data_IF_667233057011
#
_entry.id   IF_667233057011
#
_cell.length_a   1.000
_cell.length_b   1.000
_cell.length_c   1.000
_cell.angle_alpha   90.00
_cell.angle_beta   90.00
_cell.angle_gamma   90.00
#
_symmetry.space_group_name_H-M   'P 1'
#
loop_
_entity.id
_entity.type
_entity.pdbx_description
1 polymer ?
#
# COMPACT_ATOMS: atom_id res chain seq x y z
N UNK A 1 23.34 11.47 27.19
CA UNK A 1 22.31 10.12 26.77
C UNK A 1 22.79 9.18 27.83
N UNK A 2 21.47 8.33 28.17
CA UNK A 2 22.14 7.13 29.47
C UNK A 2 21.64 6.25 28.63
N UNK A 3 22.89 5.31 28.90
CA UNK A 3 22.05 3.96 28.37
C UNK A 3 21.61 3.13 29.34
N UNK A 4 20.52 2.11 29.40
CA UNK A 4 19.86 1.13 30.06
C UNK A 4 19.68 0.17 29.43
N UNK A 5 19.00 -0.79 30.25
CA UNK A 5 18.63 -2.23 30.10
C UNK A 5 17.42 -2.33 30.52
N UNK A 6 16.15 -3.17 29.05
CA UNK A 6 14.80 -2.86 29.58
C UNK A 6 14.41 -4.32 29.14
N UNK A 7 14.22 -4.63 30.38
CA UNK A 7 13.35 -6.75 30.73
C UNK A 7 11.85 -6.05 29.99
N UNK A 8 11.23 -6.92 28.80
CA UNK A 8 10.05 -7.19 28.82
C UNK A 8 9.60 -8.79 28.32
N UNK A 9 8.65 -9.73 29.27
CA UNK A 9 8.67 -10.94 29.12
C UNK A 9 9.67 -11.66 29.31
N UNK A 10 10.35 -12.12 28.52
CA UNK A 10 11.39 -12.96 28.55
C UNK A 10 12.27 -12.64 27.82
N UNK A 11 12.56 -11.32 27.14
CA UNK A 11 13.37 -11.00 26.24
C UNK A 11 13.80 -9.76 27.04
N UNK A 12 15.43 -9.75 26.64
CA UNK A 12 16.33 -7.92 27.96
C UNK A 12 16.97 -7.31 26.42
N UNK A 13 16.07 -6.56 26.70
CA UNK A 13 17.30 -5.11 25.12
C UNK A 13 18.23 -4.79 25.96
N UNK A 14 19.19 -5.16 26.06
CA UNK A 14 20.83 -4.34 25.96
C UNK A 14 20.72 -3.04 25.59
N UNK A 15 20.87 -2.14 26.42
CA UNK A 15 21.65 -0.86 25.39
C UNK A 15 20.78 0.63 24.97
N UNK A 16 19.68 0.23 25.64
CA UNK A 16 18.34 1.32 25.03
C UNK A 16 18.96 2.84 25.57
N UNK A 17 19.24 3.47 24.48
CA UNK A 17 19.46 4.55 24.84
C UNK A 17 18.28 5.82 25.13
N UNK A 18 18.59 6.70 26.11
CA UNK A 18 17.60 7.36 27.15
C UNK A 18 18.21 8.97 26.69
N UNK A 19 17.34 9.27 25.65
CA UNK A 19 17.64 11.08 25.96
C UNK A 19 17.09 11.97 27.00
N UNK A 20 17.59 12.53 27.58
CA UNK A 20 16.70 12.77 28.87
C UNK A 20 16.84 14.41 28.26
N UNK A 21 17.48 14.92 27.06
CA UNK A 21 16.38 16.39 26.51
C UNK A 21 15.01 15.78 26.34
N UNK A 22 14.49 15.19 26.21
CA UNK A 22 13.55 14.88 25.48
C UNK A 22 12.55 14.08 26.21
N UNK A 23 10.92 14.34 25.99
CA UNK A 23 9.66 13.82 27.55
C UNK A 23 9.92 11.89 27.24
N UNK A 24 9.69 11.51 27.77
CA UNK A 24 9.96 10.28 28.37
C UNK A 24 8.65 9.52 27.80
N UNK A 25 7.74 10.05 26.78
CA UNK A 25 6.78 9.46 26.28
C UNK A 25 7.80 9.00 24.38
N UNK A 26 8.85 9.92 24.21
CA UNK A 26 10.03 9.50 23.00
C UNK A 26 10.91 7.70 23.49
N UNK A 27 11.37 7.83 24.67
CA UNK A 27 11.43 6.48 25.59
C UNK A 27 10.40 5.04 24.93
N UNK A 28 9.31 5.82 25.35
CA UNK A 28 8.22 4.47 24.99
C UNK A 28 7.89 4.32 23.23
N UNK A 29 7.72 5.49 22.54
CA UNK A 29 7.95 5.38 21.24
C UNK A 29 9.51 4.38 20.65
N UNK A 30 10.41 4.59 20.85
CA UNK A 30 11.88 3.55 20.82
C UNK A 30 11.23 2.51 21.37
N UNK A 31 10.48 2.09 22.40
CA UNK A 31 10.46 0.51 22.78
C UNK A 31 8.93 0.20 22.31
N UNK A 32 8.16 0.88 21.26
CA UNK A 32 7.63 0.58 20.71
C UNK A 32 7.88 -0.48 19.73
N UNK A 33 9.37 0.35 19.07
CA UNK A 33 9.53 -0.22 17.59
C UNK A 33 10.63 -1.37 17.91
N UNK A 34 10.67 -1.76 19.20
CA UNK A 34 11.33 -2.74 19.85
C UNK A 34 10.41 -4.00 20.46
N UNK A 35 8.91 -3.40 20.59
CA UNK A 35 8.31 -4.76 21.19
C UNK A 35 6.92 -5.06 21.28
N UNK A 36 6.79 -3.82 20.11
CA UNK A 36 5.21 -4.13 19.43
C UNK A 36 3.85 -3.43 20.29
N UNK A 37 4.09 -3.09 21.83
CA UNK A 37 3.76 -2.44 22.99
C UNK A 37 3.12 -0.96 22.43
N UNK A 38 2.11 -0.50 22.45
CA UNK A 38 1.63 0.42 22.19
C UNK A 38 1.94 1.44 23.06
N UNK A 39 2.75 2.99 23.19
CA UNK A 39 3.38 3.70 24.55
C UNK A 39 2.24 3.87 25.35
N UNK A 40 0.79 4.07 24.72
CA UNK A 40 -0.17 3.84 26.09
C UNK A 40 -0.34 2.43 26.74
N UNK A 41 0.03 1.48 26.51
CA UNK A 41 0.08 -0.16 26.74
C UNK A 41 1.31 0.11 27.83
N UNK A 42 2.20 0.40 27.75
CA UNK A 42 3.33 0.11 28.22
C UNK A 42 3.76 0.79 29.53
N UNK A 43 3.32 -0.14 30.42
CA UNK A 43 3.56 0.35 32.03
C UNK A 43 5.30 0.20 32.15
N UNK A 44 6.12 1.54 32.08
CA UNK A 44 7.53 1.47 32.54
C UNK A 44 7.90 1.47 34.45
N UNK A 45 8.10 0.47 34.58
CA UNK A 45 8.17 0.31 36.01
C UNK A 45 10.07 1.01 36.52
N UNK A 46 9.98 1.73 37.06
CA UNK A 46 11.41 2.82 37.35
C UNK A 46 11.63 3.03 38.94
N UNK A 47 12.71 2.63 39.37
CA UNK A 47 13.00 2.43 41.39
C UNK A 47 12.25 3.86 41.51
N UNK A 48 10.93 3.54 42.24
CA UNK A 48 9.91 4.94 42.58
C UNK A 48 9.15 5.46 42.22
N UNK A 49 8.30 4.25 41.14
CA UNK A 49 7.49 4.63 40.79
C UNK A 49 6.55 4.25 39.05
N UNK A 50 5.85 4.43 38.87
CA UNK A 50 5.15 4.17 37.24
C UNK A 50 5.29 5.73 36.33
N UNK A 51 6.53 5.00 35.50
CA UNK A 51 7.01 6.27 34.19
C UNK A 51 5.78 7.02 33.43
N UNK A 52 5.32 7.99 34.09
CA UNK A 52 4.27 9.17 33.44
C UNK A 52 4.67 9.79 32.57
N UNK A 53 3.94 9.77 31.04
CA UNK A 53 4.36 10.64 29.85
C UNK A 53 4.98 11.87 30.32
N UNK A 54 4.30 12.61 30.95
CA UNK A 54 5.18 14.15 31.22
C UNK A 54 6.00 14.03 32.16
N UNK A 55 6.79 13.14 32.66
CA UNK A 55 7.57 12.95 34.24
C UNK A 55 8.75 13.52 33.87
N UNK A 56 9.87 14.32 34.80
CA UNK A 56 10.79 15.15 34.35
C UNK A 56 11.74 13.83 34.58
N UNK A 57 12.74 13.36 34.41
CA UNK A 57 14.15 12.42 34.22
C UNK A 57 14.80 12.57 35.38
N UNK A 58 14.85 14.30 35.86
CA UNK A 58 15.86 14.21 37.06
C UNK A 58 15.41 13.82 38.36
N UNK A 59 13.66 13.58 38.31
CA UNK A 59 13.06 13.57 39.79
C UNK A 59 13.03 11.61 39.27
N UNK A 60 12.95 11.20 38.25
CA UNK A 60 12.51 9.49 38.41
C UNK A 60 13.87 9.27 38.57
N UNK A 61 15.13 9.60 38.29
CA UNK A 61 16.64 9.19 39.12
C UNK A 61 17.00 7.68 38.11
N UNK A 62 16.88 8.05 37.09
CA UNK A 62 17.44 6.38 35.81
C UNK A 62 18.96 7.03 36.40
N UNK A 63 19.87 5.84 36.59
CA UNK A 63 21.50 5.66 36.36
C UNK A 63 21.56 4.67 35.26
N UNK A 64 23.02 5.05 34.45
CA UNK A 64 23.24 4.74 33.50
C UNK A 64 23.25 2.91 33.85
N UNK A 65 22.87 2.34 33.38
CA UNK A 65 23.11 0.83 33.38
C UNK A 65 22.38 0.60 33.78
N UNK A 66 21.08 0.91 34.23
CA UNK A 66 19.82 0.45 34.73
C UNK A 66 19.06 -0.08 34.31
N UNK A 67 18.34 -1.56 34.79
CA UNK A 67 17.58 -2.81 34.71
C UNK A 67 16.10 -2.03 34.47
N UNK A 68 15.36 -1.68 33.71
CA UNK A 68 13.96 -1.64 33.58
C UNK A 68 13.14 -2.21 33.54
N UNK A 69 11.63 -2.20 34.17
CA UNK A 69 10.62 -3.79 33.60
C UNK A 69 10.13 -3.06 33.01
N UNK A 70 9.41 -3.46 31.86
CA UNK A 70 8.45 -3.25 30.73
C UNK A 70 7.43 -4.33 31.48
N UNK A 71 6.14 -4.05 31.40
CA UNK A 71 4.90 -4.72 31.15
C UNK A 71 4.13 -3.99 30.19
N UNK A 72 3.60 -4.80 29.58
CA UNK A 72 2.28 -4.58 28.42
C UNK A 72 2.13 -5.54 27.40
N UNK A 73 0.80 -5.86 26.76
CA UNK A 73 0.43 -6.55 25.60
C UNK A 73 0.76 -6.30 24.60
N UNK A 74 1.27 -6.82 23.66
CA UNK A 74 1.86 -6.19 22.58
C UNK A 74 0.23 -6.19 22.05
N UNK A 75 0.15 -5.38 20.68
CA UNK A 75 -1.11 -4.96 19.68
C UNK A 75 -1.31 -6.62 18.65
N UNK A 76 -1.94 -7.40 18.90
CA UNK A 76 -1.96 -8.70 18.12
C UNK A 76 -1.66 -7.99 16.83
N UNK A 77 -0.58 -8.22 16.03
CA UNK A 77 -0.30 -8.26 14.75
C UNK A 77 -1.87 -9.09 13.88
N UNK A 78 -2.72 -8.56 13.15
CA UNK A 78 -3.80 -9.30 12.54
C UNK A 78 -3.73 -10.90 12.45
N UNK A 79 -4.00 -11.59 13.35
CA UNK A 79 -3.81 -12.83 13.36
C UNK A 79 -3.99 -13.40 11.91
N UNK A 80 -3.79 -14.40 11.21
CA UNK A 80 -4.00 -14.52 9.92
C UNK A 80 -5.59 -15.78 10.08
N UNK A 81 -6.29 -15.34 9.44
CA UNK A 81 -7.72 -15.78 9.93
C UNK A 81 -7.41 -17.44 9.84
N UNK A 82 -7.93 -17.83 11.06
CA UNK A 82 -7.52 -18.95 12.14
C UNK A 82 -8.22 -20.36 11.19
N UNK A 83 -9.34 -19.93 10.41
CA UNK A 83 -10.08 -20.48 9.32
C UNK A 83 -9.44 -20.64 7.86
N UNK A 84 -8.76 -21.42 7.74
CA UNK A 84 -8.31 -21.62 6.26
C UNK A 84 -9.45 -21.36 5.46
N UNK A 85 -8.84 -21.34 3.97
CA UNK A 85 -9.93 -20.59 2.76
C UNK A 85 -10.80 -21.53 2.63
N UNK A 86 -12.34 -21.01 2.92
CA UNK A 86 -13.03 -22.08 2.55
C UNK A 86 -12.96 -21.77 1.27
N UNK A 87 -13.73 -23.35 0.60
CA UNK A 87 -14.05 -23.05 -1.01
C UNK A 87 -15.31 -22.66 -1.13
N UNK A 88 -15.65 -21.70 -2.24
CA UNK A 88 -16.65 -20.67 -2.51
C UNK A 88 -18.06 -22.72 -2.78
N UNK A 89 -17.74 -23.69 -2.87
CA UNK A 89 -18.56 -24.88 -3.19
C UNK A 89 -19.05 -25.62 -1.45
N UNK A 90 -18.48 -25.02 -0.74
CA UNK A 90 -18.51 -25.26 1.05
C UNK A 90 -19.50 -24.33 1.52
N UNK A 91 -20.06 -22.86 0.83
CA UNK A 91 -20.80 -22.32 1.54
C UNK A 91 -22.20 -22.47 1.26
N UNK A 92 -23.22 -22.05 1.99
CA UNK A 92 -24.65 -22.61 1.76
C UNK A 92 -25.13 -21.86 0.50
N UNK A 93 -25.98 -22.64 -0.05
CA UNK A 93 -26.43 -22.66 -1.40
C UNK A 93 -27.21 -21.07 -1.89
N UNK A 94 -27.54 -19.94 -1.04
CA UNK A 94 -27.99 -19.09 -1.29
C UNK A 94 -26.61 -17.90 -1.66
N UNK A 95 -25.11 -18.23 -0.87
CA UNK A 95 -24.07 -18.14 -1.41
C UNK A 95 -23.49 -18.09 -2.66
N UNK A 96 -23.75 -19.56 -3.01
CA UNK A 96 -23.41 -20.32 -4.09
C UNK A 96 -24.01 -19.28 -5.40
N UNK A 97 -24.87 -18.75 -5.29
CA UNK A 97 -25.79 -18.01 -6.45
C UNK A 97 -24.80 -16.97 -6.98
N UNK A 98 -23.83 -16.33 -6.32
CA UNK A 98 -22.88 -15.37 -6.93
C UNK A 98 -21.72 -16.42 -7.82
N UNK A 99 -21.34 -17.10 -7.42
CA UNK A 99 -20.54 -18.19 -8.22
C UNK A 99 -21.20 -18.93 -9.45
N UNK A 100 -22.82 -19.11 -9.44
CA UNK A 100 -23.59 -19.59 -10.98
C UNK A 100 -23.76 -18.95 -11.41
N UNK A 101 -24.02 -17.03 -10.84
CA UNK A 101 -24.42 -16.46 -11.97
C UNK A 101 -22.55 -16.21 -12.70
N UNK A 102 -21.33 -15.95 -11.86
CA UNK A 102 -20.22 -15.67 -12.71
C UNK A 102 -20.10 -16.25 -13.33
N UNK A 103 -20.02 -18.16 -13.53
CA UNK A 103 -20.01 -18.78 -14.12
C UNK A 103 -20.92 -19.24 -15.55
N UNK A 104 -22.27 -18.49 -15.42
CA UNK A 104 -22.67 -18.19 -16.64
C UNK A 104 -22.34 -17.31 -17.24
N UNK A 105 -22.03 -16.29 -16.27
CA UNK A 105 -21.40 -15.21 -17.22
C UNK A 105 -20.24 -15.07 -17.75
N UNK A 106 -19.35 -15.72 -16.94
CA UNK A 106 -17.95 -15.52 -17.32
C UNK A 106 -17.40 -17.58 -17.67
N UNK A 107 -17.90 -18.01 -18.73
CA UNK A 107 -17.84 -19.68 -19.06
C UNK A 107 -15.75 -20.23 -18.40
N UNK A 108 -15.04 -19.36 -18.31
CA UNK A 108 -13.87 -20.22 -18.15
C UNK A 108 -14.09 -20.60 -16.41
N UNK A 109 -14.43 -19.80 -15.34
CA UNK A 109 -14.88 -19.81 -14.18
C UNK A 109 -15.55 -20.92 -14.33
N UNK A 110 -15.97 -21.72 -15.19
CA UNK A 110 -16.81 -22.99 -15.16
C UNK A 110 -16.42 -24.18 -15.92
N UNK A 111 -14.76 -24.18 -15.93
CA UNK A 111 -14.17 -24.99 -16.69
C UNK A 111 -13.54 -25.83 -15.36
N UNK A 112 -13.64 -27.61 -15.46
CA UNK A 112 -13.92 -28.48 -15.00
C UNK A 112 -12.46 -29.21 -15.46
N UNK A 113 -11.79 -29.97 -14.68
CA UNK A 113 -10.42 -31.16 -14.17
C UNK A 113 -11.18 -32.16 -13.78
N UNK A 114 -11.08 -33.01 -13.61
CA UNK A 114 -11.47 -34.71 -13.23
C UNK A 114 -12.74 -34.37 -12.44
N UNK A 115 -13.93 -33.66 -13.17
CA UNK A 115 -15.34 -33.40 -12.47
C UNK A 115 -15.55 -32.56 -11.55
N UNK A 116 -14.16 -31.92 -11.16
CA UNK A 116 -14.31 -30.77 -10.40
C UNK A 116 -14.07 -29.60 -10.96
N UNK A 117 -14.44 -28.88 -10.45
CA UNK A 117 -14.07 -26.86 -11.07
C UNK A 117 -12.73 -26.89 -10.68
N UNK A 118 -11.83 -25.90 -11.75
CA UNK A 118 -10.94 -25.85 -11.66
C UNK A 118 -10.54 -24.92 -11.06
N UNK A 119 -9.28 -24.77 -10.31
CA UNK A 119 -8.85 -23.33 -9.57
C UNK A 119 -8.33 -22.40 -11.23
N UNK A 120 -9.33 -21.06 -10.89
CA UNK A 120 -9.02 -19.99 -11.58
C UNK A 120 -7.76 -18.76 -10.73
N UNK A 121 -7.57 -17.62 -11.85
CA UNK A 121 -6.70 -16.89 -11.26
C UNK A 121 -7.38 -15.93 -10.72
N UNK A 122 -7.31 -15.30 -9.63
CA UNK A 122 -8.22 -14.35 -8.18
C UNK A 122 -8.21 -12.84 -9.38
N UNK A 123 -7.05 -12.48 -10.01
CA UNK A 123 -7.02 -11.41 -10.99
C UNK A 123 -7.67 -10.79 -11.96
N UNK A 124 -7.58 -12.23 -12.38
CA UNK A 124 -8.92 -12.35 -14.12
C UNK A 124 -10.56 -12.33 -12.99
N UNK A 125 -10.85 -12.77 -12.02
CA UNK A 125 -11.90 -12.46 -11.25
C UNK A 125 -11.92 -11.73 -11.18
N UNK A 126 -11.52 -10.82 -10.69
CA UNK A 126 -11.20 -9.25 -9.50
C UNK A 126 -11.64 -8.56 -11.04
N UNK A 127 -10.84 -8.46 -12.28
CA UNK A 127 -11.04 -7.58 -13.54
C UNK A 127 -12.41 -7.93 -13.65
N UNK A 128 -12.93 -9.22 -14.21
CA UNK A 128 -13.97 -9.14 -14.45
C UNK A 128 -15.31 -8.97 -13.37
N UNK A 129 -15.42 -9.25 -12.37
CA UNK A 129 -15.79 -8.30 -11.11
C UNK A 129 -16.22 -6.26 -11.43
N UNK A 130 -14.81 -6.21 -11.62
CA UNK A 130 -15.11 -4.45 -12.39
C UNK A 130 -15.58 -4.20 -13.23
N UNK A 131 -15.48 -4.94 -14.25
CA UNK A 131 -16.11 -4.54 -15.43
C UNK A 131 -17.24 -4.69 -15.37
N UNK A 132 -17.80 -6.06 -15.02
CA UNK A 132 -19.28 -6.33 -14.47
C UNK A 132 -20.18 -4.75 -13.57
N UNK A 133 -19.40 -4.71 -12.96
CA UNK A 133 -19.82 -3.57 -11.80
C UNK A 133 -19.86 -2.22 -12.33
N UNK A 134 -19.09 -1.87 -13.27
CA UNK A 134 -18.71 -0.99 -14.53
C UNK A 134 -19.98 -0.70 -14.98
N UNK A 135 -20.25 -1.84 -15.91
CA UNK A 135 -21.74 -1.82 -16.77
C UNK A 135 -22.83 -1.62 -15.74
N UNK A 136 -23.01 -2.20 -14.34
CA UNK A 136 -24.65 -2.22 -14.23
C UNK A 136 -24.38 -0.72 -13.68
N UNK A 137 -23.65 -0.21 -13.18
CA UNK A 137 -23.14 1.13 -12.22
C UNK A 137 -23.41 2.35 -13.05
N UNK A 138 -23.35 2.35 -15.03
CA UNK A 138 -23.79 2.98 -15.29
C UNK A 138 -24.95 3.80 -15.21
N UNK A 139 -25.68 4.53 -15.27
CA UNK A 139 -26.67 5.13 -15.09
C UNK A 139 -27.18 5.55 -16.75
N UNK A 140 -28.75 4.59 -17.39
CA UNK A 140 -28.95 4.83 -18.77
C UNK A 140 -29.79 6.51 -18.67
N UNK A 141 -29.55 7.25 -18.28
CA UNK A 141 -29.81 8.97 -18.95
C UNK A 141 -29.29 9.86 -18.47
N UNK A 142 -28.20 9.85 -17.77
CA UNK A 142 -27.33 11.61 -17.73
C UNK A 142 -26.70 11.91 -18.36
N UNK A 143 -26.53 12.92 -19.08
CA UNK A 143 -25.61 13.34 -20.32
C UNK A 143 -24.38 13.84 -19.30
N UNK A 144 -24.03 13.13 -18.14
CA UNK A 144 -23.02 13.39 -17.69
C UNK A 144 -22.22 11.55 -17.13
N UNK A 145 -22.15 10.90 -17.92
CA UNK A 145 -22.00 9.39 -17.33
C UNK A 145 -20.81 9.58 -16.16
N UNK A 146 -20.79 9.99 -15.24
CA UNK A 146 -19.89 9.14 -14.21
C UNK A 146 -19.73 7.47 -14.08
N UNK A 147 -18.95 7.07 -14.44
CA UNK A 147 -18.22 5.73 -14.38
C UNK A 147 -18.12 5.83 -12.95
N UNK A 148 -18.72 5.28 -11.76
CA UNK A 148 -18.82 5.30 -10.22
C UNK A 148 -17.45 4.22 -10.31
N UNK A 149 -17.40 3.29 -10.75
CA UNK A 149 -16.43 2.27 -10.81
C UNK A 149 -14.87 3.37 -11.38
N UNK A 150 -14.99 3.96 -12.31
CA UNK A 150 -13.85 4.77 -12.85
C UNK A 150 -13.10 5.64 -11.93
N UNK A 151 -14.11 6.04 -10.69
CA UNK A 151 -13.86 7.33 -9.91
C UNK A 151 -13.56 6.56 -8.79
N UNK A 152 -13.96 5.35 -8.27
CA UNK A 152 -13.15 4.72 -7.19
C UNK A 152 -11.83 4.18 -7.34
N UNK A 153 -12.01 3.34 -8.54
CA UNK A 153 -11.13 2.53 -8.50
C UNK A 153 -10.06 2.90 -9.37
N UNK A 154 -10.34 3.90 -10.64
CA UNK A 154 -9.37 4.49 -11.95
C UNK A 154 -8.08 4.50 -11.40
N UNK A 155 -7.25 4.70 -12.20
CA UNK A 155 -5.55 5.58 -12.03
C UNK A 155 -5.52 6.06 -13.69
N UNK A 156 -5.61 7.33 -13.94
CA UNK A 156 -4.94 7.95 -14.56
C UNK A 156 -3.38 8.12 -14.53
N UNK A 157 -2.93 7.33 -15.53
CA UNK A 157 -1.16 7.50 -16.02
C UNK A 157 -1.49 8.00 -16.83
N UNK A 158 -0.34 8.91 -17.24
CA UNK A 158 0.70 10.09 -17.66
C UNK A 158 1.22 9.62 -18.66
N UNK A 159 1.71 8.70 -19.77
CA UNK A 159 2.92 8.02 -20.44
C UNK A 159 3.49 8.80 -21.31
N UNK A 160 5.24 9.24 -20.99
CA UNK A 160 6.33 9.69 -22.26
C UNK A 160 6.81 8.01 -22.78
N UNK A 161 6.65 8.17 -24.19
CA UNK A 161 7.16 6.91 -25.13
C UNK A 161 8.20 7.46 -25.91
N UNK A 162 9.55 7.38 -26.12
CA UNK A 162 10.50 7.61 -26.47
C UNK A 162 11.25 6.40 -27.12
N UNK A 163 11.63 6.83 -28.45
CA UNK A 163 12.61 5.96 -29.27
C UNK A 163 14.04 6.20 -29.05
N UNK A 164 14.87 5.41 -28.95
CA UNK A 164 15.80 5.31 -28.42
C UNK A 164 17.06 5.54 -29.69
N UNK A 165 16.32 5.14 -30.82
CA UNK A 165 16.88 5.20 -32.08
C UNK A 165 16.85 5.97 -32.89
N UNK A 166 15.75 6.89 -33.09
CA UNK A 166 14.90 7.93 -33.73
C UNK A 166 15.02 8.92 -33.34
N UNK A 167 14.81 8.95 -31.67
CA UNK A 167 14.72 10.37 -30.60
C UNK A 167 13.34 10.86 -31.14
N UNK A 168 12.24 10.24 -31.82
CA UNK A 168 10.67 10.20 -31.79
C UNK A 168 10.20 10.01 -30.39
N UNK A 169 9.85 10.99 -30.20
CA UNK A 169 9.02 11.21 -28.48
C UNK A 169 7.54 11.55 -28.78
N UNK A 170 6.76 10.64 -28.32
CA UNK A 170 4.59 10.60 -27.50
C UNK A 170 4.28 10.85 -26.21
N UNK A 171 3.62 11.59 -26.08
CA UNK A 171 2.67 11.36 -24.83
C UNK A 171 0.98 10.69 -24.86
N UNK A 172 1.15 9.45 -24.17
CA UNK A 172 -0.08 9.13 -24.26
C UNK A 172 -0.96 9.35 -22.51
N UNK A 173 -2.17 9.19 -22.40
CA UNK A 173 -2.76 9.04 -21.27
C UNK A 173 -3.47 8.05 -21.14
N UNK A 174 -3.26 7.29 -20.02
CA UNK A 174 -4.31 6.10 -19.85
C UNK A 174 -5.00 5.84 -18.75
N UNK A 175 -6.34 5.28 -18.58
CA UNK A 175 -6.89 4.97 -17.31
C UNK A 175 -6.84 3.74 -17.16
N UNK A 176 -6.19 3.24 -15.84
CA UNK A 176 -6.16 1.30 -15.46
C UNK A 176 -6.53 1.40 -14.25
N UNK A 177 -7.20 0.04 -13.79
CA UNK A 177 -7.84 -0.29 -12.49
C UNK A 177 -6.88 -0.50 -12.00
N UNK A 178 -5.41 -0.99 -12.14
CA UNK A 178 -4.96 -1.75 -11.34
C UNK A 178 -3.39 -1.45 -11.40
N UNK A 179 -2.32 -0.94 -10.47
CA UNK A 179 -0.86 -0.71 -10.71
C UNK A 179 -0.25 -2.15 -10.65
N UNK A 180 0.45 -2.34 -11.65
CA UNK A 180 1.14 -4.09 -11.63
C UNK A 180 2.31 -3.51 -11.29
N UNK A 181 2.59 -4.48 -9.67
CA UNK A 181 3.69 -4.85 -9.39
C UNK A 181 4.99 -5.71 -9.94
N UNK A 182 5.52 -5.43 -10.69
CA UNK A 182 6.77 -6.52 -11.73
C UNK A 182 8.07 -6.82 -10.44
N UNK A 183 7.56 -8.18 -9.97
CA UNK A 183 8.77 -8.72 -9.45
C UNK A 183 9.80 -9.70 -10.18
N UNK A 184 11.24 -8.79 -9.95
CA UNK A 184 12.32 -9.33 -10.29
C UNK A 184 13.33 -9.95 -9.30
N UNK A 185 14.11 -10.48 -9.67
CA UNK A 185 15.56 -10.91 -8.79
C UNK A 185 15.91 -9.29 -7.92
N UNK A 186 15.64 -8.24 -8.09
CA UNK A 186 16.20 -7.29 -7.76
C UNK A 186 15.12 -6.63 -6.60
N UNK A 187 13.98 -6.68 -6.74
CA UNK A 187 12.80 -6.23 -6.47
C UNK A 187 12.81 -7.01 -5.00
N UNK A 188 13.11 -6.32 -3.73
CA UNK A 188 12.74 -6.68 -2.25
C UNK A 188 11.54 -6.12 -1.87
N UNK A 189 11.27 -4.76 -2.50
CA UNK A 189 10.20 -4.17 -1.51
C UNK A 189 8.97 -3.56 -2.50
N UNK A 190 7.96 -3.35 -2.25
CA UNK A 190 6.81 -3.15 -3.35
C UNK A 190 7.02 -1.85 -3.92
N UNK A 191 7.61 -0.82 -3.08
CA UNK A 191 8.04 0.48 -4.34
C UNK A 191 8.34 0.14 -5.15
N UNK A 192 9.73 -0.85 -5.31
CA UNK A 192 10.85 -1.08 -6.57
C UNK A 192 9.82 -1.41 -7.94
N UNK A 193 9.09 -2.73 -7.29
CA UNK A 193 8.24 -3.73 -7.76
C UNK A 193 7.24 -2.70 -8.95
N UNK A 194 6.70 -1.53 -8.15
CA UNK A 194 5.51 -0.18 -9.10
C UNK A 194 6.67 0.41 -9.64
N UNK A 195 7.78 0.77 -9.09
CA UNK A 195 8.36 1.82 -9.95
C UNK A 195 8.98 1.07 -11.34
N UNK A 196 9.08 -0.46 -10.85
CA UNK A 196 9.05 -1.48 -12.29
C UNK A 196 8.12 -1.72 -13.57
N UNK A 197 7.18 -1.72 -12.64
CA UNK A 197 5.50 -1.65 -13.41
C UNK A 197 5.21 -0.40 -14.24
N UNK A 198 6.11 0.10 -13.97
CA UNK A 198 5.63 1.74 -14.58
C UNK A 198 6.45 2.21 -15.76
N UNK A 199 7.17 1.29 -16.16
CA UNK A 199 8.28 0.95 -17.17
C UNK A 199 8.56 0.14 -18.07
N UNK A 200 8.20 0.33 -19.11
CA UNK A 200 8.16 -0.60 -20.41
C UNK A 200 9.06 -0.33 -21.48
N UNK A 201 9.06 -1.30 -22.56
CA UNK A 201 9.70 -1.57 -23.71
C UNK A 201 8.31 -1.80 -24.70
N UNK A 202 8.51 -1.23 -25.27
CA UNK A 202 7.38 -1.74 -26.56
C UNK A 202 7.84 -1.66 -27.82
N UNK A 203 7.62 -2.61 -28.83
CA UNK A 203 8.61 -2.51 -30.00
C UNK A 203 7.00 -2.12 -30.79
N UNK A 204 7.35 -0.99 -31.56
CA UNK A 204 6.41 -0.49 -32.67
C UNK A 204 7.04 0.33 -34.00
N UNK A 205 6.19 -0.03 -35.03
CA UNK A 205 7.03 0.45 -36.21
C UNK A 205 6.94 2.23 -36.30
N UNK A 206 8.77 1.98 -36.46
CA UNK A 206 9.29 4.00 -36.56
C UNK A 206 8.99 4.03 -37.85
N UNK A 207 7.96 5.46 -37.93
CA UNK A 207 8.19 6.41 -39.48
C UNK A 207 9.50 6.63 -40.15
N UNK A 208 10.04 7.43 -38.83
CA UNK A 208 11.40 8.09 -39.39
C UNK A 208 12.13 6.60 -39.82
N UNK A 209 12.45 5.80 -39.11
CA UNK A 209 13.43 4.62 -39.98
C UNK A 209 12.77 3.39 -40.48
N UNK A 210 11.42 3.40 -40.86
CA UNK A 210 10.66 2.57 -41.48
C UNK A 210 10.90 1.19 -41.27
N UNK A 211 11.15 0.69 -40.14
CA UNK A 211 10.95 -0.58 -39.46
C UNK A 211 10.82 -0.25 -37.82
N UNK A 212 10.67 -1.75 -37.50
CA UNK A 212 10.45 -2.00 -35.87
C UNK A 212 11.18 -1.45 -35.29
N UNK A 213 11.15 -0.07 -34.20
CA UNK A 213 12.10 -0.38 -33.35
C UNK A 213 11.86 0.13 -31.79
N UNK A 214 12.30 0.03 -30.66
CA UNK A 214 12.24 -0.19 -29.81
C UNK A 214 12.20 1.20 -29.11
N UNK A 215 10.83 1.27 -28.43
CA UNK A 215 10.21 2.25 -27.76
C UNK A 215 10.54 2.37 -26.58
N UNK A 216 10.80 3.01 -25.33
CA UNK A 216 10.58 3.21 -23.94
C UNK A 216 9.12 3.90 -23.57
N UNK A 217 8.39 3.40 -23.20
CA UNK A 217 7.08 3.79 -22.23
C UNK A 217 8.01 4.17 -20.90
N UNK A 218 7.14 5.41 -19.89
CA UNK A 218 7.65 5.65 -19.23
C UNK A 218 6.14 6.42 -18.27
N UNK A 219 5.77 5.68 -17.42
CA UNK A 219 4.46 5.90 -17.16
C UNK A 219 4.16 6.99 -15.62
N UNK A 220 4.16 8.00 -15.15
CA UNK A 220 3.60 8.80 -13.96
C UNK A 220 2.04 8.91 -13.72
N UNK A 221 1.95 8.44 -12.26
CA UNK A 221 0.59 8.45 -11.76
C UNK A 221 -0.03 10.28 -12.29
N UNK A 222 -1.28 10.22 -12.43
CA UNK A 222 -1.44 11.64 -13.28
C UNK A 222 -2.44 11.76 -12.04
N UNK A 223 -3.47 10.75 -12.04
CA UNK A 223 -4.71 10.90 -11.03
C UNK A 223 -4.65 9.69 -10.12
N UNK A 224 -4.65 9.45 -9.00
CA UNK A 224 -5.17 8.66 -8.01
C UNK A 224 -6.57 8.02 -7.70
N UNK A 225 -7.03 7.26 -8.07
CA UNK A 225 -8.50 6.57 -6.60
C UNK A 225 -8.15 6.73 -5.86
N UNK A 226 -9.45 6.62 -5.32
CA UNK A 226 -10.41 6.51 -3.74
C UNK A 226 -9.44 4.91 -2.91
N UNK A 227 -9.79 4.18 -4.01
CA UNK A 227 -9.46 2.61 -3.59
C UNK A 227 -7.96 1.95 -4.76
N UNK A 228 -6.68 2.07 -4.11
CA UNK A 228 -6.02 1.63 -5.09
C UNK A 228 -5.72 -0.04 -4.81
N UNK A 229 -6.16 -0.44 -6.61
CA UNK A 229 -5.97 -2.13 -6.58
C UNK A 229 -4.26 -1.94 -6.98
N UNK A 230 -3.54 -3.01 -6.00
CA UNK A 230 -2.13 -3.48 -6.52
C UNK A 230 -2.16 -5.04 -6.75
N UNK A 231 -1.73 -5.24 -8.04
CA UNK A 231 -1.63 -6.55 -9.13
C UNK A 231 0.01 -6.73 -8.85
N UNK A 232 0.46 -7.88 -7.80
CA UNK A 232 1.62 -8.98 -7.96
C UNK A 232 1.64 -9.73 -8.85
N UNK A 233 2.49 -9.15 -9.83
CA UNK A 233 2.78 -10.00 -11.13
C UNK A 233 3.64 -10.96 -10.51
N UNK A 234 3.34 -12.15 -10.32
CA UNK A 234 3.63 -13.67 -9.87
C UNK A 234 4.11 -14.51 -10.75
N UNK A 235 2.82 -14.93 -11.81
CA UNK A 235 3.08 -15.77 -12.83
C UNK A 235 3.66 -15.07 -14.06
N UNK A 236 4.99 -16.19 -14.53
CA UNK A 236 5.31 -15.73 -15.71
C UNK A 236 5.36 -17.08 -16.69
N UNK A 237 5.30 -17.44 -17.80
CA UNK A 237 5.30 -18.32 -18.88
C UNK A 237 7.38 -18.49 -18.78
N UNK A 238 7.73 -19.57 -18.86
CA UNK A 238 9.47 -20.17 -18.75
C UNK A 238 9.32 -20.54 -20.30
N UNK A 239 9.91 -19.84 -21.29
CA UNK A 239 10.27 -20.53 -22.88
C UNK A 239 10.62 -21.90 -22.82
N UNK A 240 11.42 -21.70 -22.09
CA UNK A 240 12.63 -23.21 -22.25
C UNK A 240 11.75 -24.56 -21.40
N UNK A 241 10.77 -24.52 -20.43
CA UNK A 241 10.26 -25.26 -19.69
C UNK A 241 8.80 -25.39 -20.56
N UNK A 242 8.12 -24.89 -21.46
CA UNK A 242 6.92 -24.46 -21.49
C UNK A 242 6.12 -24.90 -20.66
N UNK A 243 6.37 -23.89 -19.47
CA UNK A 243 5.37 -23.93 -18.38
C UNK A 243 5.33 -22.82 -17.75
N UNK A 244 4.53 -22.62 -17.12
CA UNK A 244 3.36 -21.41 -15.98
C UNK A 244 4.50 -22.00 -14.64
N UNK A 245 4.96 -20.39 -14.15
CA UNK A 245 6.16 -21.05 -13.45
C UNK A 245 5.67 -19.38 -12.25
N UNK A 246 5.67 -20.11 -10.57
CA UNK A 246 5.25 -18.54 -9.76
C UNK A 246 6.52 -17.70 -9.18
N UNK A 247 7.03 -17.35 -8.80
CA UNK A 247 7.58 -15.96 -8.52
C UNK A 247 6.94 -16.53 -6.97
N UNK A 248 8.14 -16.99 -6.05
CA UNK A 248 8.14 -17.00 -4.67
C UNK A 248 8.66 -16.27 -3.87
N UNK A 249 9.14 -15.27 -4.54
CA UNK A 249 10.54 -14.52 -4.00
C UNK A 249 9.29 -13.54 -2.55
N UNK A 250 10.09 -13.46 -1.47
CA UNK A 250 9.03 -12.25 -0.81
C UNK A 250 9.29 -11.05 -0.87
N UNK A 251 8.43 -10.60 -1.10
CA UNK A 251 8.21 -8.93 -1.23
C UNK A 251 7.77 -8.31 -0.15
N UNK A 252 8.25 -7.17 0.23
CA UNK A 252 7.76 -6.42 1.97
C UNK A 252 7.37 -5.03 1.19
N UNK A 253 5.93 -5.15 1.91
CA UNK A 253 4.85 -3.86 1.99
C UNK A 253 4.89 -3.25 3.11
N UNK A 254 4.85 -1.60 2.96
CA UNK A 254 4.06 -0.95 4.35
C UNK A 254 2.98 -1.40 4.41
N UNK A 255 2.53 -1.09 5.97
CA UNK A 255 1.47 -0.99 6.45
C UNK A 255 0.61 0.06 5.54
N UNK A 256 1.35 1.30 5.22
CA UNK A 256 1.16 2.83 5.02
C UNK A 256 1.91 2.76 3.65
N UNK A 257 1.50 2.79 2.48
CA UNK A 257 1.78 3.50 1.12
C UNK A 257 1.89 4.63 0.82
N UNK A 258 3.47 5.22 0.34
CA UNK A 258 3.74 6.09 -0.14
C UNK A 258 3.36 6.33 -1.23
N UNK A 259 3.09 6.46 -2.39
CA UNK A 259 2.96 6.77 -3.64
C UNK A 259 3.54 8.10 -4.54
N UNK A 260 3.43 8.98 -3.28
CA UNK A 260 4.24 10.56 -4.13
C UNK A 260 5.49 10.36 -5.10
N UNK A 261 6.38 9.87 -4.58
CA UNK A 261 7.66 9.82 -5.75
C UNK A 261 7.09 8.95 -7.11
N UNK A 262 6.09 8.44 -7.55
CA UNK A 262 5.96 7.56 -8.32
C UNK A 262 4.38 9.01 -9.53
N UNK A 263 4.14 9.97 -8.87
CA UNK A 263 3.31 10.72 -9.28
C UNK A 263 3.91 11.81 -10.42
N UNK A 264 2.96 12.30 -11.40
CA UNK A 264 3.17 13.04 -12.18
C UNK A 264 3.68 14.75 -11.39
N UNK A 265 4.40 15.83 -12.23
CA UNK A 265 4.73 16.63 -11.57
C UNK A 265 2.96 17.88 -11.11
N UNK A 266 2.53 17.64 -12.44
CA UNK A 266 0.98 18.14 -12.16
C UNK A 266 0.60 17.76 -10.82
N UNK A 267 0.52 16.10 -10.70
CA UNK A 267 0.03 15.73 -9.31
C UNK A 267 0.48 16.07 -7.87
N UNK A 268 1.72 15.84 -8.24
CA UNK A 268 2.81 16.72 -6.94
C UNK A 268 2.40 18.12 -6.54
N UNK A 269 2.38 18.91 -7.21
CA UNK A 269 1.61 20.20 -6.90
C UNK A 269 0.23 20.35 -6.33
N UNK A 270 -0.66 19.52 -6.77
CA UNK A 270 -1.80 19.50 -5.93
C UNK A 270 -1.96 18.71 -4.69
N UNK A 271 -0.82 17.45 -4.21
CA UNK A 271 -1.11 16.88 -3.60
C UNK A 271 -0.10 17.55 -1.90
N UNK A 272 0.96 18.41 -2.47
CA UNK A 272 1.60 19.32 -1.79
C UNK A 272 0.84 20.22 -0.62
N UNK A 273 -0.01 20.48 -0.87
CA UNK A 273 -0.70 21.23 0.29
C UNK A 273 -1.94 20.15 1.17
N UNK A 274 -2.26 19.33 0.78
CA UNK A 274 -2.98 18.44 1.43
C UNK A 274 -2.04 17.72 2.03
N UNK A 275 -0.93 17.35 1.70
CA UNK A 275 0.10 16.35 2.42
C UNK A 275 0.62 17.21 3.20
N UNK A 276 0.99 18.46 3.71
CA UNK A 276 1.87 19.36 3.79
C UNK A 276 0.62 19.58 5.83
N UNK A 277 -0.47 19.74 5.22
CA UNK A 277 -1.90 19.56 6.40
C UNK A 277 -1.51 18.96 7.39
N UNK A 278 -1.65 17.45 6.27
CA UNK A 278 -1.74 15.99 7.25
C UNK A 278 -0.44 15.96 8.38
N UNK A 279 0.85 16.17 7.69
CA UNK A 279 1.70 16.18 8.02
C UNK A 279 1.59 17.03 9.84
N UNK A 280 1.21 18.84 9.50
CA UNK A 280 1.06 19.47 10.44
C UNK A 280 0.57 18.76 11.57
N UNK A 281 -0.62 18.64 11.01
CA UNK A 281 -2.08 17.78 12.33
C UNK A 281 -1.23 16.70 12.85
N UNK A 282 -0.64 15.56 12.50
CA UNK A 282 0.36 14.68 13.18
C UNK A 282 1.07 15.01 13.93
N UNK A 283 2.08 15.93 13.08
CA UNK A 283 3.22 17.09 14.11
C UNK A 283 2.21 17.26 15.23
N UNK A 284 1.37 18.20 15.29
CA UNK A 284 0.36 19.00 16.69
C UNK A 284 -0.11 17.31 17.05
N UNK A 285 -0.23 16.69 17.01
CA UNK A 285 -0.62 15.47 17.94
C UNK A 285 0.40 14.61 18.54
N UNK A 286 1.79 14.87 18.04
CA UNK A 286 2.87 14.66 18.52
C UNK A 286 3.30 15.24 19.80
N UNK A 287 2.93 16.59 19.40
CA UNK A 287 3.29 17.48 20.56
C UNK A 287 4.78 18.25 19.74
N UNK A 288 4.63 18.51 18.60
CA UNK A 288 5.52 19.18 17.71
C UNK A 288 4.78 21.00 17.37
N UNK A 289 5.72 21.99 18.10
CA UNK A 289 5.22 23.31 18.04
C UNK A 289 5.47 23.44 16.25
N UNK A 290 4.45 23.87 15.71
CA UNK A 290 4.47 24.37 14.48
C UNK A 290 5.75 25.54 14.39
N UNK A 291 6.77 25.22 13.52
CA UNK A 291 7.89 26.78 13.33
C UNK A 291 7.06 27.43 12.59
N UNK A 292 6.68 29.11 13.48
CA UNK A 292 5.92 29.96 12.61
C UNK A 292 7.63 30.79 11.90
N UNK A 293 7.50 30.37 10.54
CA UNK A 293 8.31 31.41 9.77
C UNK A 293 7.56 31.42 8.38
N UNK A 294 7.08 32.77 8.24
CA UNK A 294 6.59 32.92 6.49
C UNK A 294 5.24 32.50 6.05
N UNK A 295 4.07 32.44 6.85
CA UNK A 295 2.47 33.00 6.17
C UNK A 295 2.86 34.39 5.31
N UNK A 296 2.80 34.29 4.04
CA UNK A 296 2.36 35.13 3.11
C UNK A 296 0.99 34.94 2.55
N UNK A 297 0.44 35.77 2.64
CA UNK A 297 -1.08 34.99 2.43
C UNK A 297 -1.28 35.05 0.94
N UNK A 298 -1.93 34.27 0.39
CA UNK A 298 -2.91 34.50 -0.62
C UNK A 298 -3.95 33.33 -0.76
N UNK A 299 -5.18 33.78 -0.36
CA UNK A 299 -6.35 33.32 -0.63
C UNK A 299 -6.95 32.87 -1.77
N UNK A 300 -6.10 31.59 -2.46
CA UNK A 300 -7.11 30.75 -3.19
C UNK A 300 -8.39 30.03 -2.72
N UNK A 301 -9.69 30.55 -3.17
CA UNK A 301 -11.17 29.43 -2.44
C UNK A 301 -11.04 28.12 -2.62
N UNK A 302 -9.73 27.48 -2.48
CA UNK A 302 -10.13 25.94 -3.48
C UNK A 302 -11.68 25.59 -2.26
N UNK A 303 -12.56 25.09 -2.84
CA UNK A 303 -13.56 24.29 -2.52
C UNK A 303 -13.13 23.24 -2.54
N UNK A 304 -13.19 23.16 -0.52
CA UNK A 304 -13.10 21.96 0.65
C UNK A 304 -14.04 21.02 -0.19
N UNK A 305 -14.70 20.75 -0.99
CA UNK A 305 -15.54 19.25 -1.28
C UNK A 305 -15.38 18.33 -1.93
N UNK A 306 -14.43 18.66 -2.66
CA UNK A 306 -12.77 17.50 -3.30
C UNK A 306 -12.15 17.17 -3.13
N UNK A 307 -11.76 18.10 -1.51
CA UNK A 307 -10.33 17.52 -0.63
C UNK A 307 -10.32 16.68 0.27
N UNK A 308 -12.11 16.85 0.84
CA UNK A 308 -12.43 15.70 2.18
C UNK A 308 -12.14 14.06 0.96
N UNK A 309 -12.20 13.98 0.06
CA UNK A 309 -11.83 12.57 -0.74
C UNK A 309 -10.60 11.91 -0.75
N UNK A 310 -9.54 13.39 -0.53
CA UNK A 310 -8.16 13.11 -0.49
C UNK A 310 -7.82 12.55 0.59
N UNK A 311 -8.30 13.52 1.66
CA UNK A 311 -7.77 14.29 2.85
C UNK A 311 -8.37 13.01 3.81
N UNK A 312 -9.15 11.98 3.94
CA UNK A 312 -9.54 10.74 4.18
C UNK A 312 -9.09 9.11 3.98
N UNK A 313 -7.80 9.26 3.24
CA UNK A 313 -7.83 8.38 2.70
C UNK A 313 -6.59 7.51 3.44
N UNK A 314 -7.07 7.17 4.57
CA UNK A 314 -6.22 5.57 4.79
C UNK A 314 -6.70 5.12 4.28
N UNK A 315 -5.59 4.48 3.39
CA UNK A 315 -5.70 3.66 2.19
C UNK A 315 -5.95 2.19 2.60
N UNK A 316 -6.99 1.67 3.11
CA UNK A 316 -7.94 0.29 2.76
C UNK A 316 -6.91 -0.65 1.73
N UNK A 317 -6.05 -1.11 1.78
CA UNK A 317 -5.93 -1.82 0.90
C UNK A 317 -6.82 -3.41 1.01
N UNK A 318 -7.19 -3.25 0.10
CA UNK A 318 -7.91 -4.73 -0.43
C UNK A 318 -7.12 -5.41 -0.72
N UNK A 319 -7.32 -6.75 0.53
CA UNK A 319 -6.27 -7.74 -0.19
C UNK A 319 -7.41 -8.81 -0.78
N UNK A 320 -6.81 -9.61 -1.68
CA UNK A 320 -7.10 -10.78 -2.29
C UNK A 320 -6.11 -11.85 -1.78
N UNK A 321 -6.70 -12.24 -0.80
CA UNK A 321 -5.86 -13.71 -0.19
C UNK A 321 -6.14 -14.90 -0.95
N UNK A 322 -5.24 -15.13 -2.29
CA UNK A 322 -5.26 -16.31 -2.43
C UNK A 322 -4.07 -17.27 -2.74
N UNK A 323 -3.56 -18.67 -1.91
CA UNK A 323 -2.52 -19.36 -2.26
C UNK A 323 -1.16 -18.52 -1.02
N UNK A 324 -1.96 -18.92 0.63
CA UNK A 324 -0.47 -19.84 1.24
C UNK A 324 -1.27 -21.07 1.39
N UNK A 325 -0.79 -22.39 0.44
CA UNK A 325 -0.62 -23.52 1.04
C UNK A 325 -0.34 -24.56 -0.70
N UNK A 326 0.51 -24.32 -0.71
CA UNK A 326 1.65 -25.77 -1.51
C UNK A 326 2.61 -25.51 -1.21
N UNK A 327 2.93 -26.13 0.99
CA UNK A 327 3.96 -26.99 0.82
C UNK A 327 3.81 -27.50 2.13
N UNK A 328 3.15 -28.69 2.21
CA UNK A 328 3.27 -29.45 2.75
C UNK A 328 2.71 -30.80 2.11
#
# INVERSE_FOLDING_TARGET
>A
MLTVSVKWQKEVFKAVEIDTSQPPYVFKCQLYDLTGVPPERQKIMVKGGLLKDDADWSTVGVKQGQKLMMMGTADEIVKAPEKGPVFMEDLPEEEQVVSLVLRKKYPQFGQLHNGVFMQQDAEECWTQLLYTLSQSLRSPGSSENLDAVKDLFGIELASSIHCQESGEESSETESVYSLKCHISQEVNHLHEGLKHGLKSELEKASPALGRSATYLKESRINGLPRYLTIQFVRFFWKRESNQKAKILRKVDYPLELDVYDLCSDELHKQLEGPRQLLRDEEGKKLGLKANEKSRSSKDDDFKMTDAEGFIKCNWRIIWDYISRRDSR
#
